data_IF_494260381013
#
_entry.id   IF_494260381013
#
_cell.length_a   1.000
_cell.length_b   1.000
_cell.length_c   1.000
_cell.angle_alpha   90.00
_cell.angle_beta   90.00
_cell.angle_gamma   90.00
#
_symmetry.space_group_name_H-M   'P 1'
#
loop_
_entity.id
_entity.type
_entity.pdbx_description
1 polymer ?
#
# COMPACT_ATOMS: atom_id res chain seq x y z
N UNK A 1 12.62 -25.77 30.36
CA UNK A 1 11.80 -25.99 29.13
C UNK A 1 12.10 -24.53 28.53
N UNK A 2 12.96 -24.73 27.40
CA UNK A 2 13.42 -24.01 26.40
C UNK A 2 12.44 -23.81 24.93
N UNK A 3 12.00 -22.67 24.47
CA UNK A 3 10.99 -22.37 23.56
C UNK A 3 11.63 -23.51 22.51
N UNK A 4 12.87 -23.74 21.97
CA UNK A 4 13.38 -24.72 20.93
C UNK A 4 12.91 -25.79 21.36
N UNK A 5 13.02 -26.12 22.38
CA UNK A 5 12.00 -27.97 22.74
C UNK A 5 10.86 -27.69 22.47
N UNK A 6 10.36 -27.12 21.71
CA UNK A 6 8.70 -27.14 21.52
C UNK A 6 8.47 -28.15 20.01
N UNK A 7 7.78 -28.72 19.86
CA UNK A 7 7.27 -29.39 18.24
C UNK A 7 7.00 -28.33 17.31
N UNK A 8 8.07 -28.31 16.15
CA UNK A 8 7.57 -27.82 15.37
C UNK A 8 6.51 -27.32 14.77
N UNK A 9 5.27 -28.19 14.78
CA UNK A 9 3.90 -27.59 14.42
C UNK A 9 3.96 -26.20 15.47
N UNK A 10 4.20 -26.37 16.80
CA UNK A 10 3.65 -25.12 17.71
C UNK A 10 4.51 -24.06 17.46
N UNK A 11 5.95 -24.38 17.08
CA UNK A 11 6.62 -22.90 16.77
C UNK A 11 5.96 -22.57 15.47
N UNK A 12 5.17 -23.14 14.93
CA UNK A 12 5.10 -22.65 13.18
C UNK A 12 3.87 -21.70 13.61
N UNK A 13 3.02 -21.71 15.13
CA UNK A 13 1.84 -21.31 15.05
C UNK A 13 2.16 -19.51 15.86
N UNK A 14 3.49 -19.71 16.12
CA UNK A 14 3.99 -18.23 16.98
C UNK A 14 3.98 -16.75 16.21
N UNK A 15 3.65 -17.09 15.02
CA UNK A 15 3.79 -15.62 14.22
C UNK A 15 2.33 -15.31 14.72
N UNK A 16 1.00 -16.28 14.63
CA UNK A 16 0.09 -15.73 14.83
C UNK A 16 -0.54 -15.50 16.36
N UNK A 17 0.39 -14.81 17.09
CA UNK A 17 0.13 -14.77 18.62
C UNK A 17 1.27 -13.56 18.85
N UNK A 18 2.00 -12.74 17.55
CA UNK A 18 2.28 -11.86 17.70
C UNK A 18 1.53 -10.63 17.77
N UNK A 19 1.93 -9.33 18.36
CA UNK A 19 1.14 -8.63 18.41
C UNK A 19 1.86 -7.42 16.86
N UNK A 20 3.03 -7.13 16.71
CA UNK A 20 3.26 -6.76 15.46
C UNK A 20 4.64 -7.19 14.72
N UNK A 21 4.99 -6.52 13.43
CA UNK A 21 5.75 -7.14 12.55
C UNK A 21 7.64 -6.89 13.05
N UNK A 22 7.57 -5.96 13.85
CA UNK A 22 8.68 -5.86 14.81
C UNK A 22 9.23 -7.13 16.01
N UNK A 23 7.75 -7.88 16.54
CA UNK A 23 8.30 -8.85 17.10
C UNK A 23 8.34 -10.44 16.33
N UNK A 24 7.89 -10.32 15.18
CA UNK A 24 7.88 -11.36 14.34
C UNK A 24 9.84 -11.16 13.78
N UNK A 25 9.77 -9.90 13.51
CA UNK A 25 11.45 -9.72 13.30
C UNK A 25 12.32 -9.99 14.62
N UNK A 26 11.99 -9.63 15.57
CA UNK A 26 12.64 -10.08 16.71
C UNK A 26 12.83 -11.62 17.00
N UNK A 27 11.72 -12.31 17.04
CA UNK A 27 11.86 -13.73 17.16
C UNK A 27 12.23 -14.34 16.01
N UNK A 28 12.46 -14.01 14.41
CA UNK A 28 13.47 -14.53 13.78
C UNK A 28 15.23 -14.59 13.81
N UNK A 29 15.22 -13.01 14.63
CA UNK A 29 16.95 -13.27 14.67
C UNK A 29 16.80 -13.72 15.98
N UNK A 30 16.35 -14.23 17.22
CA UNK A 30 16.54 -14.64 18.00
C UNK A 30 17.71 -16.15 18.18
N UNK A 31 17.12 -16.97 17.40
CA UNK A 31 17.55 -18.08 16.87
C UNK A 31 17.60 -18.67 15.40
N UNK A 32 18.32 -19.61 15.06
CA UNK A 32 18.03 -20.08 13.47
C UNK A 32 17.16 -20.94 13.34
N UNK A 33 16.87 -21.55 14.81
CA UNK A 33 15.55 -22.80 14.52
C UNK A 33 14.51 -22.35 14.78
N UNK A 34 14.79 -21.02 15.27
CA UNK A 34 13.07 -19.98 14.76
C UNK A 34 12.78 -19.68 13.63
N UNK A 35 14.39 -18.68 13.08
CA UNK A 35 14.15 -18.77 12.06
C UNK A 35 13.73 -19.26 10.83
N UNK A 36 14.15 -20.41 10.59
CA UNK A 36 13.32 -21.99 10.18
C UNK A 36 12.31 -22.50 10.18
N UNK A 37 11.27 -22.20 11.03
CA UNK A 37 10.46 -22.51 11.56
C UNK A 37 9.24 -20.94 11.28
N UNK A 38 9.52 -20.34 11.55
CA UNK A 38 9.00 -18.66 11.61
C UNK A 38 9.01 -17.67 10.67
N UNK A 39 10.20 -17.79 9.81
CA UNK A 39 10.09 -16.94 8.60
C UNK A 39 9.60 -17.12 7.57
N UNK A 40 8.56 -18.17 7.57
CA UNK A 40 7.64 -18.22 6.31
C UNK A 40 6.06 -18.38 7.05
N UNK A 41 5.35 -17.11 7.85
CA UNK A 41 4.20 -17.33 8.17
C UNK A 41 3.47 -16.78 6.73
N UNK A 42 2.05 -17.46 7.25
CA UNK A 42 1.16 -17.24 5.90
C UNK A 42 0.57 -15.87 6.04
N UNK A 43 0.27 -15.14 4.56
CA UNK A 43 0.10 -14.52 4.73
C UNK A 43 -1.32 -13.42 5.06
N UNK A 44 -2.40 -14.38 5.66
CA UNK A 44 -2.96 -13.53 6.52
C UNK A 44 -2.31 -13.27 8.08
N UNK A 45 -1.56 -14.14 8.47
CA UNK A 45 -0.58 -13.62 9.37
C UNK A 45 -0.39 -12.33 9.52
N UNK A 46 0.86 -12.64 7.99
CA UNK A 46 1.69 -11.27 8.09
C UNK A 46 1.06 -10.04 7.46
N UNK A 47 -0.42 -9.68 7.00
CA UNK A 47 -1.29 -8.88 7.26
C UNK A 47 -1.73 -8.19 8.54
N UNK A 48 -2.57 -9.79 9.36
CA UNK A 48 -2.44 -9.08 10.97
C UNK A 48 -1.62 -8.24 11.34
N UNK A 49 -0.61 -8.95 11.46
CA UNK A 49 0.47 -8.02 12.12
C UNK A 49 0.88 -6.55 11.24
N UNK A 50 0.72 -6.44 9.90
CA UNK A 50 0.98 -5.44 9.76
C UNK A 50 0.14 -4.23 9.80
N UNK A 51 -1.04 -5.07 10.31
CA UNK A 51 -2.48 -4.24 10.14
C UNK A 51 -2.41 -3.77 11.88
N UNK A 52 -1.68 -4.67 12.81
CA UNK A 52 -1.74 -3.84 14.14
C UNK A 52 -1.49 -2.45 14.17
N UNK A 53 -2.21 -2.04 15.37
CA UNK A 53 -1.66 -0.49 15.84
C UNK A 53 -0.06 -0.24 16.50
N UNK A 54 0.26 -1.19 16.66
CA UNK A 54 2.07 -1.32 16.76
C UNK A 54 2.54 -1.39 15.88
N UNK A 55 2.12 -1.71 14.71
CA UNK A 55 2.84 -1.45 13.31
C UNK A 55 3.21 0.35 13.45
N UNK A 56 4.08 0.79 13.50
CA UNK A 56 4.37 1.94 13.22
C UNK A 56 3.97 2.66 11.37
N UNK A 57 3.44 1.85 10.98
CA UNK A 57 3.29 1.48 9.52
C UNK A 57 1.89 2.61 9.15
N UNK A 58 1.95 3.94 8.74
CA UNK A 58 1.10 5.03 8.47
C UNK A 58 1.53 5.67 7.28
N UNK A 59 0.79 5.99 6.46
CA UNK A 59 -0.56 5.71 6.40
C UNK A 59 -1.35 4.59 5.63
N UNK A 60 -1.96 3.73 6.52
CA UNK A 60 -2.71 2.70 6.17
C UNK A 60 -4.05 2.92 5.56
N UNK A 61 -4.76 2.37 4.98
CA UNK A 61 -4.14 1.31 4.02
C UNK A 61 -3.29 1.45 3.25
N UNK A 62 -2.75 3.01 2.63
CA UNK A 62 -2.20 3.21 1.44
C UNK A 62 -0.98 2.91 1.29
N UNK A 63 0.10 2.83 2.12
CA UNK A 63 1.59 2.53 2.20
C UNK A 63 1.25 0.63 1.76
N UNK A 64 0.56 0.32 2.06
CA UNK A 64 0.08 -1.53 1.26
C UNK A 64 -0.23 -1.31 -0.22
N UNK A 65 -1.09 -0.69 -0.32
CA UNK A 65 -1.17 -0.55 -1.88
C UNK A 65 -0.11 0.30 -2.87
N UNK A 66 0.26 0.88 -2.35
CA UNK A 66 1.28 1.98 -2.92
C UNK A 66 2.44 0.51 -3.34
N UNK A 67 2.79 -0.53 -2.50
CA UNK A 67 3.80 -1.62 -2.63
C UNK A 67 3.18 -2.68 -3.60
N UNK A 68 2.07 -2.96 -3.33
CA UNK A 68 1.21 -3.49 -4.79
C UNK A 68 1.26 -3.04 -5.86
N UNK A 69 0.91 -2.15 -6.17
CA UNK A 69 -0.07 -0.98 -6.87
C UNK A 69 0.69 -1.08 -8.02
N UNK A 70 2.28 -1.40 -8.84
CA UNK A 70 2.73 -2.27 -9.68
C UNK A 70 2.22 -3.34 -10.35
N UNK A 71 2.02 -4.19 -9.37
CA UNK A 71 1.41 -5.64 -9.76
C UNK A 71 -0.11 -5.72 -10.00
N UNK A 72 -0.58 -4.98 -9.28
CA UNK A 72 -1.94 -5.04 -9.20
C UNK A 72 -2.39 -3.86 -11.12
N UNK A 73 -1.87 -3.13 -11.44
CA UNK A 73 -1.85 -2.29 -12.65
C UNK A 73 -1.68 -3.73 -13.48
N UNK A 74 -0.38 -4.29 -13.56
CA UNK A 74 0.27 -5.23 -14.16
C UNK A 74 -0.87 -6.57 -14.52
N UNK A 75 -1.77 -6.88 -13.81
CA UNK A 75 -2.29 -7.62 -13.34
C UNK A 75 -4.19 -7.24 -14.20
N UNK A 76 -4.29 -6.07 -13.95
CA UNK A 76 -5.64 -5.64 -14.46
C UNK A 76 -5.32 -5.26 -15.96
N UNK A 77 -4.52 -5.04 -16.56
CA UNK A 77 -3.95 -4.90 -18.11
C UNK A 77 -4.44 -6.08 -18.91
N UNK A 78 -3.97 -6.94 -18.02
CA UNK A 78 -4.61 -8.56 -18.43
C UNK A 78 -5.91 -8.93 -19.10
N UNK A 79 -6.76 -8.40 -19.20
CA UNK A 79 -8.05 -8.59 -19.41
C UNK A 79 -9.10 -7.51 -18.83
N UNK A 80 -10.36 -7.46 -19.68
CA UNK A 80 -11.14 -6.06 -19.77
C UNK A 80 -11.68 -6.88 -17.93
N UNK A 81 -11.80 -7.93 -17.99
CA UNK A 81 -12.60 -8.22 -16.45
C UNK A 81 -11.91 -8.07 -15.19
N UNK A 82 -10.24 -7.68 -15.07
CA UNK A 82 -9.88 -7.58 -14.45
C UNK A 82 -9.93 -5.77 -14.55
N UNK A 83 -9.88 -5.26 -15.28
CA UNK A 83 -10.08 -3.51 -15.18
C UNK A 83 -11.39 -3.13 -14.59
N UNK A 84 -12.84 -4.08 -15.17
CA UNK A 84 -13.65 -3.52 -14.30
C UNK A 84 -13.72 -4.14 -12.21
N UNK A 85 -13.25 -5.26 -12.67
CA UNK A 85 -12.90 -5.61 -10.90
C UNK A 85 -12.03 -4.31 -10.28
N UNK A 86 -11.23 -4.07 -10.87
CA UNK A 86 -10.09 -3.06 -10.43
C UNK A 86 -11.17 -1.49 -10.11
N UNK A 87 -11.85 -1.14 -11.32
CA UNK A 87 -12.80 -0.04 -11.25
C UNK A 87 -13.93 -0.22 -10.55
N UNK A 88 -14.94 -1.08 -10.06
CA UNK A 88 -15.40 -1.38 -8.87
C UNK A 88 -14.98 -1.40 -7.68
N UNK A 89 -13.74 -1.89 -7.22
CA UNK A 89 -12.96 -1.50 -5.81
C UNK A 89 -12.94 -0.21 -5.68
N UNK A 90 -12.40 0.54 -6.52
CA UNK A 90 -12.12 1.92 -6.78
C UNK A 90 -13.15 2.68 -6.21
N UNK A 91 -14.37 2.60 -6.86
CA UNK A 91 -16.02 3.25 -7.30
C UNK A 91 -16.56 2.76 -5.81
N UNK A 92 -16.52 1.69 -4.99
CA UNK A 92 -17.39 1.08 -4.47
C UNK A 92 -16.49 0.77 -3.04
N UNK A 93 -15.40 0.55 -3.31
CA UNK A 93 -15.00 -0.40 -1.79
C UNK A 93 -13.78 0.84 -1.66
N UNK A 94 -13.49 2.05 -1.89
CA UNK A 94 -12.23 2.93 -1.64
C UNK A 94 -10.87 2.36 -1.10
N UNK A 95 -10.23 2.48 -0.50
CA UNK A 95 -8.86 2.34 0.23
C UNK A 95 -9.02 0.85 0.19
N UNK A 96 -10.06 0.83 1.19
CA UNK A 96 -9.84 -0.80 1.65
C UNK A 96 -10.34 -1.58 0.49
N UNK A 97 -11.33 -1.58 -0.28
CA UNK A 97 -11.95 -2.68 -1.13
C UNK A 97 -10.67 -2.68 -2.28
N UNK A 98 -9.85 -1.80 -2.56
CA UNK A 98 -8.79 -1.90 -3.60
C UNK A 98 -7.30 -2.44 -2.88
N UNK A 99 -7.09 -2.36 -1.69
CA UNK A 99 -6.59 -2.94 -0.98
C UNK A 99 -6.65 -4.66 -1.08
N UNK A 100 -8.07 -4.93 -0.60
CA UNK A 100 -8.18 -6.11 -0.59
C UNK A 100 -8.26 -7.06 -2.24
N UNK A 101 -8.33 -6.20 -2.92
CA UNK A 101 -8.17 -6.76 -4.69
C UNK A 101 -7.23 -6.95 -4.75
N UNK A 102 -5.60 -5.68 -3.86
CA UNK A 102 -4.39 -6.14 -4.41
C UNK A 102 -4.00 -7.38 -3.41
N UNK A 103 -4.46 -7.32 -2.27
CA UNK A 103 -3.87 -8.49 -1.74
C UNK A 103 -4.38 -10.00 -2.24
N UNK A 104 -5.84 -9.81 -2.69
CA UNK A 104 -6.38 -11.32 -3.75
C UNK A 104 -6.01 -11.55 -4.90
N UNK A 105 -4.78 -10.92 -5.11
CA UNK A 105 -3.71 -10.49 -6.81
C UNK A 105 -2.38 -11.30 -6.42
N UNK A 106 -1.94 -10.40 -5.00
CA UNK A 106 -0.43 -10.85 -4.52
C UNK A 106 -0.61 -10.39 -3.42
N UNK A 107 -0.42 -11.42 -2.50
CA UNK A 107 -0.35 -11.42 -1.41
C UNK A 107 1.00 -11.01 -0.87
N UNK A 108 0.59 -9.98 0.72
CA UNK A 108 1.99 -9.39 1.37
C UNK A 108 2.82 -10.59 1.45
N UNK A 109 4.41 -10.28 1.72
CA UNK A 109 5.37 -11.26 1.89
C UNK A 109 6.14 -10.84 2.74
N UNK A 110 7.39 -10.78 3.35
CA UNK A 110 7.96 -10.03 4.18
C UNK A 110 9.00 -9.30 3.02
N UNK A 111 8.99 -9.62 2.24
CA UNK A 111 10.53 -8.89 1.22
C UNK A 111 9.69 -7.36 1.20
N UNK A 112 8.15 -7.24 0.51
CA UNK A 112 7.47 -6.64 0.62
C UNK A 112 7.51 -5.59 1.80
N UNK A 113 7.78 -6.15 2.67
CA UNK A 113 7.67 -4.98 4.47
C UNK A 113 8.90 -4.61 4.70
N UNK A 114 9.67 -5.75 4.04
CA UNK A 114 11.26 -5.15 4.61
C UNK A 114 11.48 -4.12 3.33
N UNK A 115 10.84 -3.92 2.12
CA UNK A 115 10.98 -3.29 0.96
C UNK A 115 10.36 -1.38 1.49
N UNK A 116 9.45 -2.02 2.30
CA UNK A 116 8.26 -0.58 2.65
C UNK A 116 9.17 -0.20 3.68
N UNK A 117 9.95 -0.88 4.93
CA UNK A 117 10.09 0.07 5.78
C UNK A 117 11.40 0.99 5.35
N UNK A 118 12.69 0.08 4.26
CA UNK A 118 13.65 0.98 3.64
C UNK A 118 12.89 2.23 3.27
N UNK A 119 12.04 1.84 2.23
CA UNK A 119 11.49 3.02 1.49
C UNK A 119 11.13 4.01 1.97
N UNK A 120 10.05 3.56 3.81
CA UNK A 120 9.74 4.72 4.00
C UNK A 120 11.14 5.56 4.86
N UNK A 121 11.96 4.99 5.24
CA UNK A 121 12.75 5.80 6.54
C UNK A 121 13.94 6.04 5.21
N UNK A 122 14.28 5.77 3.83
CA UNK A 122 15.49 6.37 3.12
C UNK A 122 14.60 7.52 2.31
N UNK A 123 13.42 7.18 1.73
CA UNK A 123 13.15 8.13 0.52
C UNK A 123 11.73 9.22 0.92
N UNK A 124 10.50 8.27 1.95
CA UNK A 124 9.64 9.15 2.14
C UNK A 124 9.82 9.91 3.14
N UNK A 125 10.32 9.54 4.41
CA UNK A 125 10.81 10.26 5.48
C UNK A 125 11.32 11.51 5.21
N UNK A 126 12.63 11.50 4.27
CA UNK A 126 13.35 13.04 3.94
C UNK A 126 12.57 13.50 3.14
N UNK A 127 11.59 12.97 2.28
CA UNK A 127 10.69 13.56 1.35
C UNK A 127 9.46 14.18 1.99
N UNK A 128 8.98 13.83 2.68
CA UNK A 128 7.68 14.26 3.88
C UNK A 128 8.24 15.53 4.68
N UNK A 129 9.45 15.59 5.46
CA UNK A 129 9.79 16.19 5.98
C UNK A 129 10.64 17.80 5.35
N UNK A 130 11.07 17.35 3.57
CA UNK A 130 11.07 19.13 2.87
C UNK A 130 9.79 19.32 2.94
N UNK A 131 8.73 18.43 2.41
CA UNK A 131 7.87 18.92 2.05
C UNK A 131 6.81 19.64 2.98
N UNK A 132 6.95 19.12 3.90
CA UNK A 132 6.31 19.64 5.74
C UNK A 132 6.06 21.19 5.63
N UNK A 133 8.32 21.51 5.14
CA UNK A 133 8.42 22.93 5.61
C UNK A 133 8.32 23.64 4.03
N UNK A 134 7.58 23.13 3.39
CA UNK A 134 7.00 24.37 2.15
C UNK A 134 5.74 24.22 1.95
N UNK A 135 4.77 23.44 2.42
CA UNK A 135 3.01 22.70 1.98
C UNK A 135 2.50 22.64 3.12
N UNK A 136 2.97 22.83 4.35
CA UNK A 136 2.63 22.06 5.45
C UNK A 136 1.95 23.30 6.38
N UNK A 137 0.93 23.30 7.50
CA UNK A 137 0.54 24.79 8.10
C UNK A 137 1.73 25.33 8.52
N UNK A 138 1.99 26.35 7.89
CA UNK A 138 2.69 27.72 7.96
C UNK A 138 2.04 28.44 8.99
N UNK A 139 2.95 28.60 10.46
CA UNK A 139 2.01 29.38 11.32
C UNK A 139 2.36 30.97 11.25
N UNK A 140 3.22 31.17 9.77
CA UNK A 140 2.84 32.62 8.89
C UNK A 140 2.56 32.83 7.75
N UNK A 141 1.88 31.61 7.55
CA UNK A 141 1.02 31.73 6.30
C UNK A 141 -0.23 32.07 6.57
N UNK A 142 -0.93 33.15 5.73
CA UNK A 142 -2.53 33.54 6.29
C UNK A 142 -2.86 31.99 6.10
N UNK A 143 -4.04 31.55 7.64
CA UNK A 143 -4.83 30.39 7.70
C UNK A 143 -5.57 30.10 6.61
N UNK A 144 -6.16 30.86 5.27
CA UNK A 144 -6.84 30.58 3.59
C UNK A 144 -6.29 29.77 3.08
N UNK A 145 -4.92 29.68 3.05
CA UNK A 145 -3.79 28.85 2.21
C UNK A 145 -3.22 27.65 2.69
N UNK A 146 -3.46 27.05 3.90
CA UNK A 146 -2.65 25.63 3.58
C UNK A 146 -3.30 24.85 2.29
N UNK A 147 -1.65 24.78 1.73
CA UNK A 147 -2.15 23.96 0.22
C UNK A 147 -1.82 22.63 0.45
N UNK A 148 -1.75 21.64 1.77
CA UNK A 148 -1.76 20.18 1.69
C UNK A 148 -1.70 20.18 3.64
N UNK A 149 -2.66 19.67 3.91
CA UNK A 149 -3.24 19.16 5.68
C UNK A 149 -2.26 18.24 5.44
N UNK A 150 -2.34 16.80 4.49
CA UNK A 150 -1.78 15.52 5.13
C UNK A 150 -0.31 15.41 3.71
N UNK A 151 0.46 15.86 4.32
CA UNK A 151 1.27 15.65 3.08
C UNK A 151 2.39 13.95 2.93
N UNK A 152 2.07 13.71 3.97
CA UNK A 152 2.32 12.18 4.18
C UNK A 152 1.05 10.88 3.07
N UNK A 153 -0.17 11.36 3.51
CA UNK A 153 -1.21 10.76 2.61
C UNK A 153 -0.76 11.18 1.34
N UNK A 154 -0.55 12.59 0.70
CA UNK A 154 -0.41 13.38 -0.59
C UNK A 154 0.25 12.47 -1.56
N UNK A 155 1.90 12.16 -0.48
CA UNK A 155 2.63 11.39 -1.42
C UNK A 155 2.65 10.25 -1.81
N UNK A 156 1.68 9.44 -0.38
CA UNK A 156 1.59 7.92 -0.56
C UNK A 156 0.47 7.59 -1.67
N UNK A 157 -0.34 8.81 -1.79
CA UNK A 157 -0.72 8.30 -3.00
C UNK A 157 -0.87 8.97 -4.61
N UNK A 158 0.32 10.31 -4.40
CA UNK A 158 1.01 10.46 -5.81
C UNK A 158 2.04 8.84 -6.07
N UNK A 159 2.47 8.50 -5.10
CA UNK A 159 3.07 7.09 -5.41
C UNK A 159 2.40 6.00 -6.20
N UNK A 160 1.09 5.61 -4.87
CA UNK A 160 0.33 4.99 -5.65
C UNK A 160 0.05 5.21 -7.17
N UNK A 161 -0.30 6.42 -7.90
CA UNK A 161 -1.27 6.41 -9.03
C UNK A 161 0.31 6.44 -9.87
N UNK A 162 1.35 6.35 -9.57
CA UNK A 162 2.31 6.51 -10.72
C UNK A 162 2.69 5.02 -10.93
N UNK A 163 2.47 3.86 -9.65
CA UNK A 163 2.49 2.84 -10.21
C UNK A 163 1.26 2.10 -10.50
N UNK A 164 0.29 2.25 -9.85
CA UNK A 164 -0.98 1.94 -10.56
C UNK A 164 -1.60 2.47 -12.25
N UNK A 165 -1.12 3.30 -13.01
CA UNK A 165 -1.21 3.87 -13.94
C UNK A 165 0.41 3.90 -14.77
N UNK A 166 1.18 3.24 -14.49
CA UNK A 166 2.24 2.84 -14.94
C UNK A 166 1.83 2.67 -16.51
N UNK A 167 1.06 2.07 -17.00
CA UNK A 167 0.73 1.86 -18.27
C UNK A 167 0.01 2.91 -19.37
N UNK A 168 0.15 3.63 -18.48
CA UNK A 168 -0.28 5.30 -19.29
C UNK A 168 1.03 5.84 -19.17
N UNK A 169 1.44 6.13 -18.53
CA UNK A 169 2.50 7.52 -18.02
C UNK A 169 4.11 7.18 -18.66
N UNK A 170 4.59 6.00 -17.88
CA UNK A 170 5.93 5.36 -18.26
C UNK A 170 6.00 3.92 -19.50
N UNK A 171 5.50 2.96 -19.30
CA UNK A 171 5.24 1.89 -20.03
C UNK A 171 5.27 1.85 -21.82
N UNK A 172 4.29 3.09 -22.33
CA UNK A 172 4.35 3.12 -23.63
C UNK A 172 5.40 4.03 -24.15
N UNK A 173 6.30 4.77 -23.23
CA UNK A 173 7.96 5.11 -23.70
C UNK A 173 9.09 3.90 -23.63
N UNK A 174 9.10 3.20 -22.53
CA UNK A 174 9.59 1.62 -22.57
C UNK A 174 9.38 0.78 -23.83
N UNK A 175 8.36 0.70 -24.00
CA UNK A 175 7.88 -0.61 -24.96
C UNK A 175 8.48 0.41 -26.40
N UNK A 176 8.15 1.26 -26.89
CA UNK A 176 8.81 1.97 -28.11
C UNK A 176 10.19 1.73 -28.08
N UNK A 177 11.08 2.00 -26.78
CA UNK A 177 12.33 1.81 -26.93
C UNK A 177 12.59 0.56 -27.05
N UNK A 178 12.06 -0.38 -27.31
CA UNK A 178 12.28 -1.81 -27.10
C UNK A 178 11.33 -2.99 -28.49
N UNK A 179 10.72 -1.73 -29.07
CA UNK A 179 10.38 -2.32 -30.01
C UNK A 179 9.05 -3.41 -29.92
N UNK A 180 8.35 -3.40 -28.69
CA UNK A 180 7.18 -3.74 -28.36
C UNK A 180 5.94 -3.42 -28.70
N UNK A 181 4.82 -3.82 -28.89
CA UNK A 181 3.56 -3.77 -29.08
C UNK A 181 3.01 -2.61 -27.98
N UNK A 182 2.43 -1.48 -28.49
CA UNK A 182 1.39 -1.22 -27.65
C UNK A 182 0.37 -1.96 -26.41
N UNK A 183 0.26 -1.85 -25.59
CA UNK A 183 -0.80 -2.33 -23.95
C UNK A 183 -1.78 -1.56 -24.25
N UNK A 184 -2.75 -2.13 -24.29
CA UNK A 184 -3.94 -1.58 -23.45
C UNK A 184 -3.95 -1.04 -22.44
N UNK A 185 -3.81 0.53 -21.90
CA UNK A 185 -3.67 0.73 -20.58
C UNK A 185 -4.94 1.01 -20.07
N UNK A 186 -5.66 1.44 -18.81
CA UNK A 186 -6.46 1.76 -18.08
C UNK A 186 -6.88 2.70 -18.19
N UNK A 187 -8.09 3.09 -18.38
CA UNK A 187 -9.25 3.86 -19.20
C UNK A 187 -8.97 4.94 -17.64
N UNK A 188 -8.94 6.03 -18.99
CA UNK A 188 -9.34 7.36 -18.33
C UNK A 188 -10.17 7.58 -17.50
N UNK A 189 -11.20 6.60 -17.57
CA UNK A 189 -12.62 6.63 -16.48
C UNK A 189 -11.78 6.43 -14.75
N UNK A 190 -11.39 5.18 -14.75
CA UNK A 190 -10.95 4.70 -14.14
C UNK A 190 -9.67 5.62 -13.32
N UNK A 191 -8.83 6.56 -14.24
CA UNK A 191 -8.14 7.70 -13.68
C UNK A 191 -8.91 8.77 -12.99
N UNK A 192 -9.69 9.00 -13.28
CA UNK A 192 -10.61 10.21 -13.08
C UNK A 192 -11.63 9.97 -11.75
N UNK A 193 -11.85 8.29 -11.34
CA UNK A 193 -12.28 7.93 -10.21
C UNK A 193 -11.19 7.82 -9.35
N UNK A 194 -10.07 7.34 -9.56
CA UNK A 194 -9.05 7.44 -8.57
C UNK A 194 -9.21 8.55 -8.18
N UNK A 195 -8.74 9.60 -9.03
CA UNK A 195 -8.66 11.63 -8.69
C UNK A 195 -9.56 11.21 -7.58
N UNK A 196 -10.89 11.42 -7.85
CA UNK A 196 -12.19 11.90 -7.14
C UNK A 196 -11.77 11.00 -5.89
N UNK A 197 -11.79 9.75 -5.95
CA UNK A 197 -12.30 8.69 -4.08
C UNK A 197 -10.72 9.07 -3.61
N UNK A 198 -9.34 9.35 -3.86
CA UNK A 198 -8.36 9.01 -3.73
C UNK A 198 -7.82 10.18 -3.28
N UNK A 199 -7.57 11.26 -3.44
CA UNK A 199 -7.38 12.48 -3.46
C UNK A 199 -7.85 13.42 -2.68
N UNK A 200 -7.40 13.91 -1.62
CA UNK A 200 -8.10 14.79 -0.26
C UNK A 200 -8.13 15.78 -1.48
N UNK A 201 -9.53 16.30 -1.51
CA UNK A 201 -9.75 17.91 -2.01
C UNK A 201 -10.41 18.63 -0.70
N UNK A 202 -9.66 20.24 -0.78
CA UNK A 202 -9.79 20.71 0.52
C UNK A 202 -11.16 20.80 0.33
N UNK A 203 -12.24 20.89 -0.29
CA UNK A 203 -13.51 21.24 -0.25
C UNK A 203 -14.69 19.63 -0.56
N UNK A 204 -14.06 18.71 -0.53
CA UNK A 204 -14.01 17.36 -0.69
C UNK A 204 -14.85 17.30 0.64
N UNK A 205 -16.54 17.42 0.98
CA UNK A 205 -17.77 17.16 1.41
C UNK A 205 -18.03 15.66 1.60
N UNK A 206 -17.46 14.72 2.90
CA UNK A 206 -17.71 13.44 2.89
C UNK A 206 -18.98 13.00 2.48
N UNK A 207 -19.21 12.35 1.04
CA UNK A 207 -20.79 12.30 0.78
C UNK A 207 -21.30 11.46 1.72
N UNK A 208 -21.94 11.65 2.86
CA UNK A 208 -23.03 10.71 3.30
C UNK A 208 -23.87 10.24 2.52
N UNK A 209 -23.41 9.27 2.04
CA UNK A 209 -24.63 8.45 1.15
C UNK A 209 -25.92 8.48 2.27
N UNK A 210 -27.08 10.22 1.78
CA UNK A 210 -28.31 9.51 2.08
C UNK A 210 -28.73 8.70 1.11
N UNK A 211 -29.54 7.46 1.99
CA UNK A 211 -29.77 6.43 1.65
C UNK A 211 -31.52 7.38 0.96
N UNK A 212 -31.67 7.07 0.05
CA UNK A 212 -32.97 7.16 -0.74
C UNK A 212 -33.58 5.87 -1.32
N UNK A 213 -34.71 5.46 -0.65
CA UNK A 213 -35.23 4.72 -0.81
C UNK A 213 -36.55 5.36 -1.54
#
# INVERSE_FOLDING_TARGET
MLLIDLPTDILNLLPGYLESLDDLHSLILTSRELYATTSKPTPSVIYSLATSPHTGIQPYPHLFIAVKARTLADWAVQSSENQERLFDAINTGGPSGVLDLALSVSPLTLNDLTFLRHTRTSILEPAIKYLETKCGPSDEIDPSFTVCHNVTLLLTNYWIYCDLFYHNITAPVLRRAADLPPLEPLSNETRLEWVYHFLPDCNAVPQSRVDMT
#
